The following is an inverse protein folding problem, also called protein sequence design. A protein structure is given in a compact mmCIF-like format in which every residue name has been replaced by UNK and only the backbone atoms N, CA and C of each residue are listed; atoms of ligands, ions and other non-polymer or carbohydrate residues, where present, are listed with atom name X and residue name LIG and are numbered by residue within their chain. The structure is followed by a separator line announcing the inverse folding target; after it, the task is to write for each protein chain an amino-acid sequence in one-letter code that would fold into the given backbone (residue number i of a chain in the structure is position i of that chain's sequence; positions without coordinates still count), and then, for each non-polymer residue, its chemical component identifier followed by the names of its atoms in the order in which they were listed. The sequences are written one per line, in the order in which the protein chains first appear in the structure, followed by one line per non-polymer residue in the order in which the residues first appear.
data_IF_308739059775
#
_entry.id   IF_308739059775
#
_cell.length_a   1.000
_cell.length_b   1.000
_cell.length_c   1.000
_cell.angle_alpha   90.00
_cell.angle_beta   90.00
_cell.angle_gamma   90.00
#
_symmetry.space_group_name_H-M   'P 1'
#
loop_
_entity.id
_entity.type
_entity.pdbx_description
1 polymer ?
#
# COMPACT_ATOMS: atom_id res chain seq x y z
N UNK A 1 -29.85 15.96 -1.56
CA UNK A 1 -29.53 15.99 -0.08
C UNK A 1 -28.69 14.74 0.50
N UNK A 2 -27.40 15.17 -0.11
CA UNK A 2 -26.56 13.54 0.34
C UNK A 2 -26.08 13.78 1.20
N UNK A 3 -26.55 12.48 1.63
CA UNK A 3 -25.87 12.37 3.46
C UNK A 3 -24.57 11.44 3.42
N UNK A 4 -23.29 12.76 3.71
CA UNK A 4 -21.71 12.39 3.98
C UNK A 4 -21.83 11.41 4.84
N UNK A 5 -21.79 10.03 4.68
CA UNK A 5 -21.20 8.66 5.45
C UNK A 5 -20.17 9.01 5.87
N UNK A 6 -19.84 9.22 7.42
CA UNK A 6 -18.61 9.38 7.85
C UNK A 6 -17.29 8.44 7.52
N UNK A 7 -16.63 8.77 7.02
CA UNK A 7 -15.09 8.19 6.58
C UNK A 7 -15.01 7.24 8.12
N UNK A 8 -15.19 5.86 7.63
CA UNK A 8 -14.96 4.74 9.21
C UNK A 8 -13.06 5.38 9.84
N UNK A 9 -13.22 5.82 10.97
CA UNK A 9 -12.18 6.21 11.51
C UNK A 9 -10.80 4.88 11.43
N UNK A 10 -9.72 5.31 11.16
CA UNK A 10 -8.59 4.76 11.37
C UNK A 10 -8.21 3.76 12.41
N UNK A 11 -8.54 2.62 12.12
CA UNK A 11 -8.47 1.75 13.33
C UNK A 11 -7.03 1.37 13.49
N UNK A 12 -6.38 2.29 14.39
CA UNK A 12 -5.00 2.14 14.84
C UNK A 12 -4.56 0.49 15.28
N UNK A 13 -4.59 0.18 14.23
CA UNK A 13 -3.90 -1.70 14.70
C UNK A 13 -2.75 -1.52 15.48
N UNK A 14 -2.74 -2.49 16.61
CA UNK A 14 -2.03 -3.01 17.70
C UNK A 14 -0.80 -1.90 17.38
N UNK A 15 -0.19 -1.31 18.56
CA UNK A 15 1.18 -1.20 18.52
C UNK A 15 2.50 -1.57 18.61
N UNK A 16 2.67 -2.03 16.75
CA UNK A 16 4.22 -2.45 17.20
C UNK A 16 5.02 -2.72 17.84
N UNK A 17 6.03 -3.60 18.73
CA UNK A 17 6.73 -3.48 19.34
C UNK A 17 7.49 -2.96 18.80
N UNK A 18 8.28 -1.91 19.79
CA UNK A 18 9.29 -0.62 18.82
C UNK A 18 10.72 -1.64 18.76
N UNK A 19 10.71 -2.40 17.58
CA UNK A 19 11.64 -2.80 17.31
C UNK A 19 13.22 -2.52 16.89
N UNK A 20 14.24 -2.09 17.45
CA UNK A 20 15.36 -1.47 16.90
C UNK A 20 15.90 -1.66 16.07
N UNK A 21 15.73 -0.82 15.05
CA UNK A 21 16.34 -0.94 13.70
C UNK A 21 17.67 -1.68 13.61
N UNK A 22 17.87 -2.61 12.67
CA UNK A 22 19.30 -3.69 12.96
C UNK A 22 19.98 -2.31 12.69
N UNK A 23 20.91 -2.03 13.82
CA UNK A 23 22.03 -1.06 13.12
C UNK A 23 22.75 -1.78 12.11
N UNK A 24 23.22 -1.04 10.57
CA UNK A 24 24.45 -1.73 9.79
C UNK A 24 23.75 -1.98 8.74
N UNK A 25 23.02 -2.71 8.56
CA UNK A 25 21.77 -3.27 7.38
C UNK A 25 20.51 -2.26 6.72
N UNK A 26 20.47 -1.63 5.77
CA UNK A 26 19.65 -1.08 5.53
C UNK A 26 19.01 -1.54 4.52
N UNK A 27 17.97 -1.95 4.29
CA UNK A 27 16.96 -2.91 3.07
C UNK A 27 16.73 -1.94 2.08
N UNK A 28 17.43 -2.99 0.86
CA UNK A 28 16.79 -2.11 -0.81
C UNK A 28 15.47 -2.28 -0.80
N UNK A 29 14.81 -1.19 -0.67
CA UNK A 29 13.25 -0.83 -0.86
C UNK A 29 12.93 -0.27 -2.00
N UNK A 30 12.19 -1.24 -2.92
CA UNK A 30 11.35 -0.17 -3.64
C UNK A 30 9.99 -0.65 -4.03
N UNK A 31 9.45 0.01 -4.81
CA UNK A 31 7.89 0.22 -4.75
C UNK A 31 7.48 0.10 -6.40
N UNK A 32 6.40 -1.18 -7.01
CA UNK A 32 6.33 -0.93 -8.54
C UNK A 32 4.86 -0.66 -8.45
N UNK A 33 4.18 0.29 -8.99
CA UNK A 33 3.00 0.18 -9.37
C UNK A 33 2.52 -0.68 -10.43
N UNK A 34 1.41 -1.59 -9.82
CA UNK A 34 0.84 -2.37 -11.14
C UNK A 34 -0.21 -1.59 -11.95
N UNK A 35 -0.55 -1.81 -12.94
CA UNK A 35 -1.21 -1.95 -13.97
C UNK A 35 -2.91 -2.07 -13.24
N UNK A 36 -3.70 -1.19 -13.21
CA UNK A 36 -5.24 -0.94 -12.52
C UNK A 36 -5.21 -1.86 -11.31
N UNK A 37 -4.16 -1.71 -10.46
CA UNK A 37 -3.93 -3.02 -9.49
C UNK A 37 -3.36 -2.23 -8.06
N UNK A 38 -2.50 -2.74 -7.38
CA UNK A 38 -1.82 -2.69 -5.81
C UNK A 38 -0.60 -2.32 -6.44
N UNK A 39 0.32 -1.33 -5.20
CA UNK A 39 1.67 -1.50 -5.55
C UNK A 39 2.01 -2.49 -4.75
N UNK A 40 3.16 -2.55 -5.41
CA UNK A 40 3.80 -4.24 -4.60
C UNK A 40 5.17 -3.38 -4.34
N UNK A 41 5.29 -4.12 -2.74
CA UNK A 41 6.88 -3.62 -2.01
C UNK A 41 7.87 -4.60 -2.06
N UNK A 42 8.72 -4.39 -2.44
CA UNK A 42 10.04 -5.07 -2.58
C UNK A 42 10.98 -4.98 -1.69
N UNK A 43 11.56 -5.79 -0.89
CA UNK A 43 12.66 -6.02 0.12
C UNK A 43 13.61 -6.63 0.20
N UNK A 44 14.89 -6.41 -0.55
CA UNK A 44 16.20 -7.04 -0.61
C UNK A 44 15.44 -8.22 -2.02
N UNK A 45 14.65 -7.77 -2.97
CA UNK A 45 14.42 -8.42 -4.02
C UNK A 45 12.64 -9.55 -4.11
N UNK A 46 13.01 -9.49 -2.50
CA UNK A 46 11.64 -10.55 -2.61
C UNK A 46 10.32 -9.10 -2.11
N UNK A 47 8.88 -10.14 -2.96
CA UNK A 47 8.03 -9.37 -2.62
C UNK A 47 7.61 -9.43 -0.77
N UNK A 48 7.36 -8.39 -0.09
CA UNK A 48 6.75 -8.47 0.66
C UNK A 48 5.01 -8.66 1.04
N UNK A 49 5.07 -7.06 0.38
CA UNK A 49 3.53 -6.91 0.17
C UNK A 49 3.38 -5.83 -0.65
N UNK A 50 1.47 -5.90 -0.83
CA UNK A 50 1.04 -5.37 -1.49
C UNK A 50 -0.04 -4.01 -1.19
N UNK A 51 0.51 -3.03 -1.60
CA UNK A 51 -0.35 -1.74 -1.05
C UNK A 51 -1.86 -1.09 -1.28
N UNK A 52 -2.70 -0.55 -1.02
CA UNK A 52 -3.71 -0.13 -1.53
C UNK A 52 -3.23 1.23 -2.07
N UNK A 53 -4.06 1.36 -3.33
CA UNK A 53 -3.94 2.56 -4.36
C UNK A 53 -4.79 3.09 -4.73
N UNK A 54 -5.87 2.50 -4.84
CA UNK A 54 -7.34 2.96 -5.09
C UNK A 54 -8.80 3.05 -4.27
N UNK A 55 -7.92 3.31 -3.14
CA UNK A 55 -9.24 3.61 -2.33
C UNK A 55 -9.80 2.93 -0.98
N UNK A 56 -10.57 1.76 -2.83
CA UNK A 56 -11.47 0.90 -1.79
C UNK A 56 -11.20 -0.56 -0.89
N UNK A 57 -10.37 -0.55 -0.79
CA UNK A 57 -9.88 -1.90 -0.04
C UNK A 57 -10.44 -1.57 1.61
N UNK A 58 -10.98 -2.59 2.00
CA UNK A 58 -12.04 -2.47 3.36
C UNK A 58 -10.37 -3.16 4.18
N UNK A 59 -9.44 -3.40 4.24
CA UNK A 59 -8.20 -3.82 4.97
C UNK A 59 -7.26 -2.78 4.50
N UNK A 60 -7.19 -1.66 4.53
CA UNK A 60 -6.92 -0.38 4.24
C UNK A 60 -5.26 -0.40 5.64
N UNK A 61 -3.93 -0.49 5.44
CA UNK A 61 -3.60 0.22 4.00
C UNK A 61 -3.32 -0.70 3.09
N UNK A 62 -3.70 -2.06 3.30
CA UNK A 62 -3.13 -3.05 2.31
C UNK A 62 -4.02 -3.20 1.32
N UNK A 63 -3.88 -4.09 -0.02
CA UNK A 63 -4.91 -4.09 -1.27
C UNK A 63 -5.68 -5.96 -0.47
N UNK A 64 -6.71 -5.71 -0.60
CA UNK A 64 -7.82 -6.75 -0.65
C UNK A 64 -8.50 -7.16 -2.09
N UNK A 65 -8.24 -6.51 -3.39
CA UNK A 65 -8.42 -6.89 -4.18
C UNK A 65 -9.97 -5.99 -4.73
N UNK A 66 -10.21 -5.37 -3.62
CA UNK A 66 -11.28 -4.22 -4.00
C UNK A 66 -11.19 -3.57 -5.62
N UNK A 67 -10.01 -3.08 -6.10
CA UNK A 67 -10.05 -2.23 -7.23
C UNK A 67 -10.23 -2.89 -8.37
N UNK A 68 -10.83 -4.32 -8.47
CA UNK A 68 -11.05 -5.02 -9.21
C UNK A 68 -12.72 -4.34 -9.74
N UNK A 69 -13.41 -4.45 -8.58
CA UNK A 69 -14.87 -4.16 -8.68
C UNK A 69 -15.26 -2.68 -8.97
N UNK A 70 -14.24 -2.06 -8.10
CA UNK A 70 -14.05 -0.23 -7.99
C UNK A 70 -13.78 -0.18 -9.84
N UNK A 71 -13.33 -0.45 -10.22
CA UNK A 71 -12.84 -0.10 -11.83
C UNK A 71 -11.86 0.56 -11.80
N UNK A 72 -10.58 0.64 -10.92
CA UNK A 72 -9.42 1.17 -10.54
C UNK A 72 -8.80 1.26 -12.16
N UNK A 73 -8.44 2.35 -12.12
CA UNK A 73 -7.89 2.49 -13.87
C UNK A 73 -6.84 3.85 -13.16
N UNK A 74 -5.05 3.17 -13.74
CA UNK A 74 -3.97 3.60 -13.72
C UNK A 74 -2.51 2.81 -14.34
N UNK A 75 -2.03 3.64 -14.79
CA UNK A 75 -0.80 3.17 -15.66
C UNK A 75 0.03 2.30 -14.26
N UNK A 76 0.97 1.55 -14.94
CA UNK A 76 2.03 0.56 -14.72
C UNK A 76 3.56 1.68 -14.25
N UNK A 77 3.91 1.84 -12.86
CA UNK A 77 5.01 2.49 -12.57
C UNK A 77 5.97 2.01 -12.18
N UNK A 78 7.28 2.06 -12.37
CA UNK A 78 8.65 2.19 -11.07
C UNK A 78 8.23 2.89 -9.75
N UNK A 79 8.13 3.17 -8.80
CA UNK A 79 8.12 4.22 -8.17
C UNK A 79 9.55 4.74 -7.91
N UNK A 80 10.54 5.32 -8.55
CA UNK A 80 11.26 5.56 -8.23
C UNK A 80 11.55 7.42 -8.08
N UNK A 81 11.81 7.71 -7.39
CA UNK A 81 12.09 9.37 -7.52
C UNK A 81 13.44 8.98 -8.43
N UNK A 82 12.89 9.97 -9.64
CA UNK A 82 14.38 10.47 -10.45
C UNK A 82 15.58 11.20 -9.43
N UNK A 83 16.61 10.74 -10.11
CA UNK A 83 17.46 11.13 -9.47
C UNK A 83 17.61 13.20 -9.58
#
# INVERSE_FOLDING_TARGET
MSALTPLPEHHRTAKRPNVPCPRGVMPRVYVESKENASNIVYVDGKVVTALCRCGHSKNKPYCDGSHRAAGFQAPAAQVVLLE
#
